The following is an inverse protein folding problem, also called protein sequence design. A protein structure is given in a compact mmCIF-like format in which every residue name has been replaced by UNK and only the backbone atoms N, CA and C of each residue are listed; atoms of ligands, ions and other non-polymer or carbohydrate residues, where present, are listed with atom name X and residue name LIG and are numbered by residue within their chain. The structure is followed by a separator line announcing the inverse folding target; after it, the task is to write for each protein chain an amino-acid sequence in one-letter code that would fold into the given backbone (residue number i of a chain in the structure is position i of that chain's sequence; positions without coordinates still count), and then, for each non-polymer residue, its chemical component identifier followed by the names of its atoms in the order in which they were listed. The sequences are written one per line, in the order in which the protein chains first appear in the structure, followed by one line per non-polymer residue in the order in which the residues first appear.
data_IF_792315898656
#
_entry.id   IF_792315898656
#
_cell.length_a   1.000
_cell.length_b   1.000
_cell.length_c   1.000
_cell.angle_alpha   90.00
_cell.angle_beta   90.00
_cell.angle_gamma   90.00
#
_symmetry.space_group_name_H-M   'P 1'
#
loop_
_entity.id
_entity.type
_entity.pdbx_description
1 polymer ?
#
# COMPACT_ATOMS: atom_id res chain seq x y z
N UNK A 1 -2.16 -4.93 -24.94
CA UNK A 1 -2.75 -6.02 -23.63
C UNK A 1 -3.69 -5.43 -22.68
N UNK A 2 -4.86 -5.75 -22.33
CA UNK A 2 -5.78 -5.27 -21.57
C UNK A 2 -5.59 -5.00 -20.73
N UNK A 3 -5.76 -3.87 -19.34
CA UNK A 3 -6.09 -4.02 -17.60
C UNK A 3 -5.93 -5.02 -17.32
N UNK A 4 -7.22 -5.73 -17.32
CA UNK A 4 -7.95 -7.13 -16.63
C UNK A 4 -6.64 -8.29 -17.31
N UNK A 5 -6.31 -8.26 -18.41
CA UNK A 5 -5.38 -9.43 -18.88
C UNK A 5 -3.84 -8.81 -18.40
N UNK A 6 -3.70 -8.14 -18.14
CA UNK A 6 -2.13 -7.44 -17.67
C UNK A 6 -2.29 -7.80 -15.72
N UNK A 7 -3.31 -7.74 -14.86
CA UNK A 7 -3.71 -8.05 -13.74
C UNK A 7 -3.93 -9.42 -13.60
N UNK A 8 -4.39 -9.92 -14.59
CA UNK A 8 -4.18 -11.49 -14.37
C UNK A 8 -3.14 -12.54 -14.37
N UNK A 9 -2.34 -11.45 -15.70
CA UNK A 9 -0.39 -11.88 -15.68
C UNK A 9 -0.22 -11.11 -14.55
N UNK A 10 0.42 -10.40 -13.97
CA UNK A 10 0.65 -9.96 -12.70
C UNK A 10 0.74 -11.21 -11.57
N UNK A 11 -0.88 -11.56 -11.53
CA UNK A 11 -1.55 -12.05 -10.25
C UNK A 11 -0.92 -13.49 -10.45
N UNK A 12 -0.70 -14.10 -11.71
CA UNK A 12 0.03 -15.26 -12.03
C UNK A 12 0.95 -15.92 -11.91
N UNK A 13 2.56 -14.21 -11.91
CA UNK A 13 3.55 -14.26 -11.40
C UNK A 13 3.78 -14.18 -10.15
N UNK A 14 3.25 -13.51 -9.36
CA UNK A 14 2.97 -13.54 -7.82
C UNK A 14 3.75 -15.18 -6.89
N UNK A 15 3.07 -15.72 -7.19
CA UNK A 15 3.79 -16.92 -6.18
C UNK A 15 5.19 -17.32 -6.69
N UNK A 16 5.87 -16.78 -7.40
CA UNK A 16 7.00 -16.88 -8.10
C UNK A 16 7.60 -15.95 -7.43
N UNK A 17 7.71 -14.82 -7.43
CA UNK A 17 8.04 -13.54 -7.09
C UNK A 17 8.27 -14.16 -5.33
N UNK A 18 6.98 -14.57 -4.47
CA UNK A 18 6.89 -14.55 -3.15
C UNK A 18 8.72 -16.01 -2.43
N UNK A 19 8.18 -16.92 -3.45
CA UNK A 19 9.84 -17.47 -3.22
C UNK A 19 10.87 -17.07 -3.58
N UNK A 20 11.10 -15.88 -3.59
CA UNK A 20 12.37 -14.98 -3.45
C UNK A 20 12.31 -13.09 -2.64
N UNK A 21 11.45 -13.48 -1.91
CA UNK A 21 10.93 -12.45 -0.76
C UNK A 21 11.96 -12.12 0.55
N UNK A 22 11.75 -11.28 1.43
CA UNK A 22 12.43 -10.77 2.50
C UNK A 22 12.85 -12.20 3.01
N UNK A 23 12.26 -12.97 3.08
CA UNK A 23 11.81 -14.19 4.31
C UNK A 23 12.85 -15.04 4.24
N UNK A 24 13.90 -15.18 2.90
CA UNK A 24 14.89 -16.02 2.85
C UNK A 24 16.17 -15.39 3.40
N UNK A 25 17.05 -16.17 4.24
CA UNK A 25 17.74 -15.70 5.03
C UNK A 25 19.71 -16.38 3.99
N UNK A 26 20.01 -15.09 3.31
CA UNK A 26 20.87 -15.18 2.49
C UNK A 26 22.43 -16.32 3.58
N UNK A 27 22.46 -17.61 2.82
CA UNK A 27 23.97 -17.89 3.42
C UNK A 27 24.93 -17.54 2.83
N UNK A 28 25.77 -16.30 3.50
CA UNK A 28 27.04 -15.84 2.93
C UNK A 28 28.15 -16.02 4.15
N UNK A 29 29.82 -16.24 3.60
CA UNK A 29 30.97 -15.66 4.57
C UNK A 29 30.77 -14.21 4.39
N UNK A 30 30.52 -13.44 5.60
CA UNK A 30 30.54 -12.84 6.36
C UNK A 30 32.06 -12.11 6.19
N UNK A 31 32.83 -12.46 6.00
CA UNK A 31 34.13 -11.96 5.74
C UNK A 31 34.91 -11.81 4.18
N UNK A 32 33.84 -12.22 3.55
CA UNK A 32 33.88 -12.15 1.53
C UNK A 32 33.73 -10.66 1.39
N UNK A 33 34.06 -9.77 1.22
CA UNK A 33 33.98 -8.34 0.50
C UNK A 33 33.02 -8.43 -0.06
N UNK A 34 33.01 -9.12 -1.36
CA UNK A 34 32.25 -9.93 -3.09
C UNK A 34 30.89 -10.04 -2.54
N UNK A 35 30.84 -11.50 -1.57
CA UNK A 35 29.97 -12.17 -0.66
C UNK A 35 28.94 -10.96 -0.59
N UNK A 36 29.07 -10.33 0.87
CA UNK A 36 28.81 -8.77 1.11
C UNK A 36 28.21 -8.06 0.41
N UNK A 37 29.00 -7.87 -0.68
CA UNK A 37 28.27 -6.69 -2.07
C UNK A 37 27.06 -7.40 -2.50
N UNK A 38 27.38 -8.31 -2.72
CA UNK A 38 26.36 -9.14 -3.50
C UNK A 38 24.69 -9.71 -2.90
N UNK A 39 25.21 -9.74 -1.35
CA UNK A 39 23.86 -9.89 -0.44
C UNK A 39 23.45 -8.43 -0.39
N UNK A 40 23.80 -7.83 -0.29
CA UNK A 40 23.48 -6.03 -0.10
C UNK A 40 22.89 -5.72 -1.39
N UNK A 41 23.37 -6.12 -2.91
CA UNK A 41 22.33 -5.83 -3.98
C UNK A 41 21.18 -6.98 -4.01
N UNK A 42 21.25 -8.07 -3.41
CA UNK A 42 20.38 -8.99 -3.47
C UNK A 42 19.01 -8.27 -2.86
N UNK A 43 19.58 -7.66 -1.20
CA UNK A 43 18.32 -7.36 -0.47
C UNK A 43 17.62 -6.35 -1.29
N UNK A 44 18.39 -5.37 -1.97
CA UNK A 44 17.61 -4.29 -2.80
C UNK A 44 16.47 -5.10 -3.86
N UNK A 45 17.44 -5.98 -4.68
CA UNK A 45 16.36 -6.55 -5.39
C UNK A 45 14.99 -7.26 -4.59
N UNK A 46 15.29 -8.13 -3.49
CA UNK A 46 14.13 -8.40 -3.06
C UNK A 46 13.05 -7.20 -2.32
N UNK A 47 13.77 -6.14 -1.84
CA UNK A 47 12.56 -5.03 -1.34
C UNK A 47 11.64 -4.53 -2.50
N UNK A 48 12.23 -4.61 -3.84
CA UNK A 48 11.61 -4.42 -4.73
C UNK A 48 10.23 -5.40 -5.15
N UNK A 49 11.24 -6.47 -5.38
CA UNK A 49 10.07 -7.64 -5.26
C UNK A 49 9.03 -7.41 -4.04
N UNK A 50 9.24 -7.64 -3.03
CA UNK A 50 8.44 -7.11 -2.08
C UNK A 50 7.53 -5.80 -2.22
N UNK A 51 7.47 -5.19 -2.54
CA UNK A 51 6.97 -3.41 -2.95
C UNK A 51 6.09 -3.87 -3.99
N UNK A 52 6.43 -4.28 -5.24
CA UNK A 52 5.99 -5.35 -6.32
C UNK A 52 4.29 -5.74 -5.72
N UNK A 53 4.87 -6.88 -5.02
CA UNK A 53 4.26 -8.24 -4.34
C UNK A 53 2.54 -7.31 -3.65
N UNK A 54 3.44 -6.36 -2.57
CA UNK A 54 1.95 -5.65 -1.70
C UNK A 54 1.22 -4.87 -3.09
N UNK A 55 1.72 -4.52 -4.13
CA UNK A 55 1.22 -3.40 -4.91
C UNK A 55 -0.02 -4.36 -5.65
N UNK A 56 0.45 -5.43 -6.14
CA UNK A 56 -0.54 -6.35 -7.01
C UNK A 56 -1.35 -6.53 -5.88
N UNK A 57 -0.96 -7.49 -5.21
CA UNK A 57 -2.17 -7.70 -3.83
C UNK A 57 -3.09 -6.83 -3.61
N UNK A 58 -2.84 -5.13 -3.32
CA UNK A 58 -3.52 -4.10 -2.88
C UNK A 58 -4.79 -4.16 -3.91
N UNK A 59 -4.31 -4.16 -5.22
CA UNK A 59 -5.32 -4.26 -6.40
C UNK A 59 -6.05 -5.37 -6.73
N UNK A 60 -5.98 -6.20 -5.77
CA UNK A 60 -7.14 -7.74 -5.91
C UNK A 60 -7.77 -7.90 -5.00
N UNK A 61 -7.46 -7.07 -3.40
CA UNK A 61 -8.12 -6.82 -2.91
C UNK A 61 -9.91 -6.45 -3.34
N UNK A 62 -11.12 -6.78 -2.72
CA UNK A 62 -12.66 -5.92 -2.94
C UNK A 62 -12.44 -4.37 -2.28
N UNK A 63 -13.34 -3.81 -3.06
CA UNK A 63 -13.69 -2.33 -2.39
C UNK A 63 -14.81 -2.59 -1.12
N UNK A 64 -14.16 -2.50 0.31
CA UNK A 64 -14.57 -3.19 1.11
C UNK A 64 -16.08 -1.68 1.99
N UNK A 65 -15.36 -0.60 1.65
CA UNK A 65 -16.30 1.34 1.81
C UNK A 65 -15.93 1.92 0.82
N UNK A 66 -16.84 2.35 0.50
CA UNK A 66 -16.84 3.80 -0.29
C UNK A 66 -17.90 5.13 0.23
N UNK A 67 -17.71 5.92 0.39
CA UNK A 67 -18.14 7.64 0.88
C UNK A 67 -17.33 8.62 1.49
N UNK A 68 -17.76 9.39 1.74
CA UNK A 68 -16.92 10.35 2.78
C UNK A 68 -16.48 9.88 4.02
N UNK A 69 -15.32 10.51 3.97
CA UNK A 69 -14.39 10.27 5.21
C UNK A 69 -15.23 11.19 6.15
N UNK A 70 -15.48 10.87 7.59
CA UNK A 70 -16.02 11.35 8.35
C UNK A 70 -14.97 11.01 9.98
N UNK A 71 -15.22 12.41 10.78
CA UNK A 71 -14.22 12.00 11.98
C UNK A 71 -15.01 11.73 13.26
N UNK A 72 -14.55 10.59 13.69
CA UNK A 72 -15.57 9.71 15.18
C UNK A 72 -15.10 10.91 16.00
N UNK A 73 -16.40 10.83 17.10
CA UNK A 73 -15.59 11.05 18.53
C UNK A 73 -14.63 11.00 18.79
N UNK A 74 -13.69 9.76 18.83
CA UNK A 74 -12.78 9.43 19.40
C UNK A 74 -11.29 10.16 18.77
N UNK A 75 -11.46 11.10 17.80
CA UNK A 75 -10.70 11.48 16.97
C UNK A 75 -10.12 11.52 15.73
N UNK A 76 -10.64 9.78 15.71
CA UNK A 76 -10.05 8.99 14.24
C UNK A 76 -11.19 9.26 13.22
N UNK A 77 -10.52 8.88 12.20
CA UNK A 77 -11.57 8.87 10.77
C UNK A 77 -12.14 7.55 10.67
N UNK A 78 -13.00 7.38 9.70
CA UNK A 78 -13.73 6.16 8.88
C UNK A 78 -14.72 6.77 7.49
N UNK A 79 -14.49 5.80 6.92
CA UNK A 79 -15.68 6.05 5.97
C UNK A 79 -17.02 6.01 6.39
N UNK A 80 -17.96 6.98 6.16
CA UNK A 80 -19.42 6.98 6.72
C UNK A 80 -20.69 5.72 6.05
N UNK A 81 -20.64 4.76 7.15
CA UNK A 81 -21.34 3.56 7.20
C UNK A 81 -19.95 1.93 7.26
N UNK A 82 -19.00 2.61 6.87
CA UNK A 82 -18.08 1.59 7.13
C UNK A 82 -18.09 0.90 8.40
N UNK A 83 -17.75 -0.40 8.62
CA UNK A 83 -17.30 -0.98 9.91
C UNK A 83 -16.42 -1.01 10.43
N UNK A 84 -15.27 -0.12 9.86
CA UNK A 84 -14.12 -0.12 10.52
C UNK A 84 -13.79 1.71 10.55
N UNK A 85 -12.47 1.93 11.38
CA UNK A 85 -12.05 3.11 11.20
C UNK A 85 -10.11 2.93 11.01
N UNK A 86 -9.34 4.52 10.31
CA UNK A 86 -8.82 4.70 9.90
C UNK A 86 -7.56 4.77 11.49
N UNK A 87 -6.50 4.49 10.70
CA UNK A 87 -4.94 4.72 11.83
C UNK A 87 -3.85 4.99 10.93
N UNK A 88 -2.84 5.23 11.77
CA UNK A 88 -1.98 4.99 11.01
C UNK A 88 -1.11 3.92 10.13
N UNK A 89 -1.12 4.03 9.09
CA UNK A 89 -0.89 3.16 7.91
C UNK A 89 -1.77 2.37 7.49
N UNK A 90 -3.16 3.12 7.27
CA UNK A 90 -4.00 2.51 7.08
C UNK A 90 -4.54 2.97 5.62
N UNK A 91 -4.62 1.86 4.54
CA UNK A 91 -4.61 2.52 3.01
C UNK A 91 -5.53 3.25 2.79
N UNK A 92 -5.83 4.39 2.70
CA UNK A 92 -6.57 4.61 1.23
C UNK A 92 -6.87 4.94 0.15
N UNK A 93 -8.07 5.31 -0.41
CA UNK A 93 -7.88 5.64 -2.03
C UNK A 93 -8.92 7.03 -2.25
N UNK A 94 -8.56 8.06 -2.27
CA UNK A 94 -8.90 8.97 -2.50
C UNK A 94 -9.76 9.71 -3.96
N UNK A 95 -10.62 10.24 -4.15
CA UNK A 95 -11.10 10.85 -5.18
C UNK A 95 -10.20 12.20 -5.92
N UNK A 96 -9.73 11.83 -6.92
CA UNK A 96 -8.86 13.47 -7.44
C UNK A 96 -9.45 13.45 -8.50
N UNK A 97 -10.72 14.93 -8.08
CA UNK A 97 -11.39 15.34 -9.15
C UNK A 97 -10.66 15.88 -10.61
N UNK A 98 -9.24 16.39 -10.64
CA UNK A 98 -8.87 16.58 -11.91
C UNK A 98 -8.26 15.94 -12.58
N UNK A 99 -8.10 14.60 -12.14
CA UNK A 99 -7.89 13.14 -13.21
C UNK A 99 -8.92 12.33 -13.08
N UNK A 100 -9.83 12.97 -12.37
CA UNK A 100 -11.12 11.85 -12.43
C UNK A 100 -10.76 9.81 -12.00
N UNK A 101 -10.11 10.15 -11.13
CA UNK A 101 -9.57 9.05 -10.69
C UNK A 101 -9.49 8.61 -9.28
N UNK A 102 -9.13 7.32 -8.55
CA UNK A 102 -9.08 7.48 -7.05
C UNK A 102 -7.66 7.33 -7.25
N UNK A 103 -6.77 7.63 -6.25
CA UNK A 103 -5.35 8.37 -5.93
C UNK A 103 -4.82 7.32 -4.69
N UNK A 104 -4.33 6.50 -4.39
CA UNK A 104 -4.01 6.13 -3.35
C UNK A 104 -2.82 6.22 -2.39
N UNK A 105 -3.39 6.39 -1.56
CA UNK A 105 -2.63 7.45 -0.53
C UNK A 105 -2.79 6.09 1.28
N UNK A 106 -1.95 6.49 1.76
CA UNK A 106 -1.77 5.44 3.69
C UNK A 106 -2.47 7.27 4.34
N UNK A 107 -3.03 6.81 5.85
CA UNK A 107 -3.00 7.60 6.64
C UNK A 107 -2.03 7.95 7.68
N UNK A 108 -1.62 8.95 8.16
CA UNK A 108 -0.47 9.02 9.10
C UNK A 108 -0.86 9.83 10.18
N UNK A 109 -0.47 10.13 11.38
CA UNK A 109 -0.79 11.23 12.24
C UNK A 109 0.79 12.15 12.36
N UNK A 110 0.65 13.44 12.81
CA UNK A 110 1.55 14.12 12.78
C UNK A 110 2.04 14.61 14.88
N UNK A 111 0.59 14.21 15.29
CA UNK A 111 0.74 14.75 16.59
C UNK A 111 -0.38 15.40 17.59
N UNK A 112 -1.19 15.97 15.76
CA UNK A 112 -1.80 16.80 16.33
C UNK A 112 -3.11 16.01 15.65
N UNK A 113 -3.31 15.22 14.58
CA UNK A 113 -4.54 14.79 14.17
C UNK A 113 -4.03 13.92 12.85
N UNK A 114 -4.58 13.34 12.51
CA UNK A 114 -4.89 12.24 11.18
C UNK A 114 -4.93 12.87 9.94
N UNK A 115 -3.56 12.60 8.73
CA UNK A 115 -4.02 13.09 7.53
C UNK A 115 -3.53 12.59 6.51
N UNK A 116 -4.02 12.31 5.15
CA UNK A 116 -3.58 11.42 4.05
C UNK A 116 -2.40 11.88 3.51
N UNK A 117 -1.15 10.98 3.44
CA UNK A 117 -0.14 11.48 2.64
C UNK A 117 0.00 11.73 1.25
N UNK A 118 0.83 13.57 1.25
CA UNK A 118 0.50 13.74 -0.28
C UNK A 118 -0.74 14.51 -0.64
N UNK A 119 -1.79 14.16 0.11
CA UNK A 119 -3.07 15.25 0.48
C UNK A 119 -2.89 16.60 0.96
N UNK A 120 -3.07 17.84 0.56
CA UNK A 120 -2.96 18.97 1.14
C UNK A 120 -4.57 19.19 2.28
N UNK A 121 -5.40 18.65 1.44
CA UNK A 121 -6.78 18.97 1.95
C UNK A 121 -7.13 18.47 3.24
N UNK A 122 -7.75 18.65 4.36
CA UNK A 122 -7.93 17.90 5.42
C UNK A 122 -9.50 16.60 4.88
N UNK A 123 -8.96 15.67 5.87
CA UNK A 123 -9.66 14.67 5.61
C UNK A 123 -11.00 14.66 5.85
N UNK A 124 -11.35 15.40 6.67
CA UNK A 124 -12.97 14.93 6.59
C UNK A 124 -13.86 15.67 5.71
N UNK A 125 -14.79 15.01 5.20
CA UNK A 125 -15.80 15.38 3.64
C UNK A 125 -15.00 14.90 2.42
N UNK A 126 -13.86 14.01 2.52
CA UNK A 126 -13.42 13.48 1.51
C UNK A 126 -14.22 12.29 0.65
N UNK A 127 -14.35 12.49 -0.93
CA UNK A 127 -14.65 11.45 -1.32
C UNK A 127 -13.28 10.25 -1.34
N UNK A 128 -13.52 9.00 -0.74
CA UNK A 128 -12.84 7.86 -0.75
C UNK A 128 -13.17 6.43 -0.62
N UNK A 129 -12.36 5.72 -0.86
CA UNK A 129 -12.95 4.23 -0.73
C UNK A 129 -11.87 3.19 0.03
N UNK A 130 -11.92 2.20 0.50
CA UNK A 130 -10.79 1.28 0.80
C UNK A 130 -10.92 -0.06 0.35
N UNK A 131 -10.23 -1.00 0.54
CA UNK A 131 -10.09 -2.33 0.32
C UNK A 131 -9.45 -3.20 1.36
#
# INVERSE_FOLDING_TARGET
MRLEEAKKKLAATLPALKGISKEEEFEHDHEDPEQRFEEREMRKVADHLYSLIYSVEYLQKPIQASGRVIKRSDGRYEIEGAEDYFTSGSPLEIWDESQEIYARTRIEHDGEDYFAVGIKQPLEGLQARCR
#
